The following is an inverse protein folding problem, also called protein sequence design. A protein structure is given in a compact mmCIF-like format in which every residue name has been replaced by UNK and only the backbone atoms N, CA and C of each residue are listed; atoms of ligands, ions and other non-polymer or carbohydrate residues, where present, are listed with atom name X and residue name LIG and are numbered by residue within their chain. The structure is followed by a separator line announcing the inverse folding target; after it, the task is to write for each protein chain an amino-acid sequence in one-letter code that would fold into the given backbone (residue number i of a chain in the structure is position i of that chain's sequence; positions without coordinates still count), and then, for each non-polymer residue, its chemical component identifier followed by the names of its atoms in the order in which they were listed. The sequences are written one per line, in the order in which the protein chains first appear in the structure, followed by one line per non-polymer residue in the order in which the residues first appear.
data_IF_042852049611
#
_entry.id   IF_042852049611
#
_cell.length_a   1.000
_cell.length_b   1.000
_cell.length_c   1.000
_cell.angle_alpha   90.00
_cell.angle_beta   90.00
_cell.angle_gamma   90.00
#
_symmetry.space_group_name_H-M   'P 1'
#
loop_
_entity.id
_entity.type
_entity.pdbx_description
1 polymer ?
#
# COMPACT_ATOMS: atom_id res chain seq x y z
N UNK A 1 20.17 27.12 14.15
CA UNK A 1 19.50 26.15 12.90
C UNK A 1 18.22 25.86 13.59
N UNK A 2 16.85 26.27 13.13
CA UNK A 2 15.62 26.04 13.10
C UNK A 2 15.89 24.35 12.54
N UNK A 3 15.57 23.53 13.47
CA UNK A 3 15.02 22.20 13.03
C UNK A 3 14.09 21.85 12.40
N UNK A 4 13.44 22.29 11.24
CA UNK A 4 12.27 22.33 10.28
C UNK A 4 11.82 20.97 10.27
N UNK A 5 10.84 20.49 11.71
CA UNK A 5 10.50 19.34 10.76
C UNK A 5 9.53 19.06 10.42
N UNK A 6 9.39 18.30 9.51
CA UNK A 6 7.97 18.26 8.95
C UNK A 6 7.32 17.62 9.64
N UNK A 7 6.02 18.45 10.23
CA UNK A 7 5.20 17.65 10.86
C UNK A 7 3.64 17.75 10.20
N UNK A 8 3.52 16.58 9.85
CA UNK A 8 1.96 16.38 9.18
C UNK A 8 0.74 15.88 10.10
N UNK A 9 -0.54 16.79 9.56
CA UNK A 9 -1.31 16.43 10.74
C UNK A 9 -2.50 16.35 9.60
N UNK A 10 -3.10 15.04 10.56
CA UNK A 10 -4.40 14.23 9.49
C UNK A 10 -5.95 14.54 10.60
N UNK A 11 -5.58 15.49 10.98
CA UNK A 11 -6.80 15.97 12.14
C UNK A 11 -8.46 15.86 10.96
N UNK A 12 -9.43 14.95 11.04
CA UNK A 12 -10.48 15.01 10.00
C UNK A 12 -10.32 14.35 9.14
N UNK A 13 -9.35 13.80 8.55
CA UNK A 13 -9.16 13.03 7.99
C UNK A 13 -9.17 11.41 8.01
N UNK A 14 -9.78 10.62 7.25
CA UNK A 14 -10.13 9.09 7.33
C UNK A 14 -9.36 8.19 6.16
N UNK A 15 -8.29 7.50 6.53
CA UNK A 15 -7.83 6.22 5.97
C UNK A 15 -8.27 4.99 6.16
N UNK A 16 -8.12 4.44 5.00
CA UNK A 16 -7.89 2.93 5.29
C UNK A 16 -6.71 2.08 4.43
N UNK A 17 -6.26 1.44 4.97
CA UNK A 17 -5.45 0.90 5.64
C UNK A 17 -5.50 -0.77 5.02
N UNK A 18 -5.15 -1.02 4.02
CA UNK A 18 -4.81 -2.72 3.50
C UNK A 18 -3.84 -3.76 4.32
N UNK A 19 -3.51 -5.06 4.62
CA UNK A 19 -2.25 -5.46 5.23
C UNK A 19 -1.96 -4.97 6.49
N UNK A 20 -3.52 -4.42 7.68
CA UNK A 20 -3.29 -3.98 8.08
C UNK A 20 -3.09 -4.04 9.83
N UNK A 21 -2.67 -5.57 9.59
CA UNK A 21 -2.78 -6.48 10.75
C UNK A 21 -1.39 -6.72 11.87
N UNK A 22 -0.41 -6.21 10.16
CA UNK A 22 1.16 -6.04 10.75
C UNK A 22 1.44 -5.49 9.36
N UNK A 23 3.08 -5.28 9.51
CA UNK A 23 4.36 -4.45 8.93
C UNK A 23 3.40 -3.64 8.29
N UNK A 24 4.03 -2.73 7.54
CA UNK A 24 3.63 -1.44 6.33
C UNK A 24 2.70 -1.19 6.67
N UNK A 25 1.85 -1.59 6.68
CA UNK A 25 0.23 -1.28 6.87
C UNK A 25 -0.65 -1.11 8.19
N UNK A 26 0.33 -1.76 9.11
CA UNK A 26 0.03 -1.62 10.51
C UNK A 26 0.44 -0.17 10.63
N UNK A 27 2.21 -0.29 10.23
CA UNK A 27 2.51 1.22 10.92
C UNK A 27 2.09 2.19 10.15
N UNK A 28 1.28 2.26 8.82
CA UNK A 28 0.84 3.65 8.09
C UNK A 28 -0.06 3.85 9.15
N UNK A 29 -1.22 3.35 9.21
CA UNK A 29 -2.40 2.88 10.11
C UNK A 29 -2.04 3.78 11.53
N UNK A 30 -1.08 3.04 12.18
CA UNK A 30 -0.24 4.25 13.57
C UNK A 30 0.21 5.27 13.19
N UNK A 31 1.31 5.70 12.13
CA UNK A 31 1.35 7.22 12.10
C UNK A 31 0.16 7.51 11.73
N UNK A 32 -0.58 7.75 10.80
CA UNK A 32 -2.44 8.56 10.90
C UNK A 32 -2.84 8.67 12.07
N UNK A 33 -3.09 7.66 12.44
CA UNK A 33 -3.72 7.68 14.15
C UNK A 33 -3.15 8.62 15.10
N UNK A 34 -1.71 8.52 15.25
CA UNK A 34 -0.76 8.92 16.00
C UNK A 34 -0.46 10.79 15.55
N UNK A 35 -1.37 11.01 14.13
CA UNK A 35 -1.47 12.48 13.96
C UNK A 35 -2.47 12.48 13.96
N UNK A 36 -3.30 12.32 14.34
CA UNK A 36 -4.70 13.19 14.44
C UNK A 36 -5.98 12.09 13.80
N UNK A 37 -5.83 11.27 12.88
CA UNK A 37 -6.50 10.86 11.65
C UNK A 37 -7.08 9.96 11.82
N UNK A 38 -7.82 9.31 11.44
CA UNK A 38 -8.96 8.05 11.81
C UNK A 38 -8.61 6.94 10.79
N UNK A 39 -9.08 5.59 11.13
CA UNK A 39 -8.51 5.16 10.05
C UNK A 39 -9.06 3.71 10.34
N UNK A 40 -9.50 2.95 9.05
CA UNK A 40 -10.20 1.51 9.02
C UNK A 40 -8.98 0.33 8.87
N UNK A 41 -8.88 -0.19 9.51
CA UNK A 41 -7.52 -1.56 9.31
C UNK A 41 -8.73 -2.84 8.73
N UNK A 42 -7.55 -2.86 7.77
CA UNK A 42 -8.58 -3.70 6.67
C UNK A 42 -7.11 -5.05 6.45
N UNK A 43 -7.46 -6.69 7.07
CA UNK A 43 -6.69 -7.81 6.85
C UNK A 43 -7.29 -9.18 7.37
N UNK A 44 -7.09 -9.84 6.57
CA UNK A 44 -7.87 -11.27 6.66
C UNK A 44 -7.59 -11.88 8.15
N UNK A 45 -6.22 -11.36 9.05
CA UNK A 45 -6.29 -11.97 10.10
C UNK A 45 -7.24 -10.72 11.23
N UNK A 46 -8.13 -11.53 11.72
CA UNK A 46 -9.03 -10.45 12.47
C UNK A 46 -8.92 -10.00 14.07
N UNK A 47 -8.41 -11.33 14.38
CA UNK A 47 -7.94 -11.47 15.93
C UNK A 47 -6.77 -10.20 16.28
N UNK A 48 -5.54 -10.33 15.26
CA UNK A 48 -4.68 -9.36 15.18
C UNK A 48 -4.65 -8.25 14.52
N UNK A 49 -5.69 -7.75 13.88
CA UNK A 49 -6.23 -6.45 13.75
C UNK A 49 -7.23 -5.94 14.68
N UNK A 50 -8.18 -6.65 15.79
CA UNK A 50 -8.90 -6.42 17.19
C UNK A 50 -8.01 -5.70 17.95
N UNK A 51 -6.37 -6.63 18.45
CA UNK A 51 -5.56 -6.79 19.09
C UNK A 51 -4.91 -4.40 18.85
N UNK A 52 -4.56 -4.57 17.72
CA UNK A 52 -3.87 -3.62 17.02
C UNK A 52 -4.95 -2.39 17.19
N UNK A 53 -6.26 -1.95 16.99
CA UNK A 53 -7.39 -1.62 16.90
C UNK A 53 -7.49 -1.42 18.21
N UNK A 54 -7.56 -1.70 19.49
CA UNK A 54 -7.21 -1.12 20.75
C UNK A 54 -6.38 -0.88 21.28
N UNK A 55 -4.84 -1.05 21.27
CA UNK A 55 -4.16 -0.48 20.68
C UNK A 55 -3.88 1.28 20.75
N UNK A 56 -4.21 1.18 19.31
CA UNK A 56 -4.29 2.79 19.08
C UNK A 56 -5.77 3.38 19.26
N UNK A 57 -6.15 2.45 19.75
CA UNK A 57 -7.31 3.40 20.41
C UNK A 57 -6.90 4.08 21.62
N UNK A 58 -6.46 3.03 22.42
CA UNK A 58 -5.97 3.05 24.18
C UNK A 58 -4.96 4.31 23.95
N UNK A 59 -4.20 5.07 22.83
CA UNK A 59 -3.37 6.35 22.05
C UNK A 59 -4.35 7.41 22.51
N UNK A 60 -5.83 7.83 22.46
CA UNK A 60 -6.64 8.79 21.99
C UNK A 60 -6.32 9.84 21.66
N UNK A 61 -5.58 9.70 20.32
CA UNK A 61 -5.55 10.43 19.36
C UNK A 61 -6.78 10.29 18.24
N UNK A 62 -6.56 9.23 17.35
CA UNK A 62 -7.42 9.61 16.17
C UNK A 62 -7.94 7.79 16.43
N UNK A 63 -9.06 7.74 15.84
CA UNK A 63 -9.64 6.74 16.29
C UNK A 63 -9.84 5.60 15.16
N UNK A 64 -10.25 4.16 15.51
CA UNK A 64 -9.52 3.35 14.63
C UNK A 64 -10.35 2.04 14.66
N UNK A 65 -11.07 2.06 13.63
CA UNK A 65 -11.73 0.36 12.64
C UNK A 65 -11.06 -0.71 12.75
N UNK A 66 -11.17 -2.11 12.98
CA UNK A 66 -11.30 -2.94 12.77
C UNK A 66 -11.92 -3.81 11.75
N UNK A 67 -11.46 -4.13 10.55
CA UNK A 67 -12.15 -5.03 9.20
C UNK A 67 -11.54 -6.24 9.11
N UNK A 68 -12.14 -7.10 9.10
CA UNK A 68 -11.42 -8.43 8.53
C UNK A 68 -11.97 -8.28 7.58
N UNK A 69 -11.18 -9.10 6.17
CA UNK A 69 -11.35 -8.35 4.68
C UNK A 69 -10.96 -9.68 3.95
N UNK A 70 -10.89 -10.36 3.43
CA UNK A 70 -10.44 -10.96 2.21
C UNK A 70 -10.06 -10.08 1.22
N UNK A 71 -9.25 -9.22 0.77
CA UNK A 71 -8.98 -8.07 -0.64
C UNK A 71 -9.60 -8.55 -1.70
N UNK A 72 -9.43 -9.97 -2.14
CA UNK A 72 -9.88 -11.00 -3.43
C UNK A 72 -11.36 -11.04 -3.79
N UNK A 73 -11.99 -10.86 -2.34
CA UNK A 73 -13.53 -10.41 -2.73
C UNK A 73 -14.23 -9.08 -2.79
N UNK A 74 -14.23 -8.47 -3.92
CA UNK A 74 -15.18 -7.45 -4.10
C UNK A 74 -15.91 -7.23 -3.17
N UNK A 75 -16.92 -7.94 -2.57
CA UNK A 75 -18.39 -7.67 -1.69
C UNK A 75 -17.68 -7.26 -0.35
N UNK A 76 -16.61 -8.04 0.16
CA UNK A 76 -15.73 -7.78 1.04
C UNK A 76 -15.22 -6.06 1.10
N UNK A 77 -14.00 -6.06 0.03
CA UNK A 77 -13.68 -4.55 -0.22
C UNK A 77 -15.09 -3.49 -0.37
N UNK A 78 -15.69 -3.71 -0.80
CA UNK A 78 -17.46 -2.84 -0.50
C UNK A 78 -17.03 -2.76 0.79
N UNK A 79 -17.97 -4.01 1.73
CA UNK A 79 -18.10 -3.49 3.02
C UNK A 79 -17.00 -2.42 4.35
N UNK A 80 -15.49 -2.96 3.47
CA UNK A 80 -14.76 -1.78 4.11
C UNK A 80 -15.28 -0.76 3.82
N UNK A 81 -15.64 -0.41 2.57
CA UNK A 81 -16.16 1.05 2.48
C UNK A 81 -17.12 1.59 3.10
N UNK A 82 -18.06 0.80 3.18
CA UNK A 82 -19.53 0.78 4.03
C UNK A 82 -19.35 0.96 5.21
N UNK A 83 -18.50 0.53 5.95
CA UNK A 83 -17.71 0.71 7.40
C UNK A 83 -17.57 1.95 7.81
N UNK A 84 -16.31 2.43 6.52
CA UNK A 84 -15.41 3.71 6.70
C UNK A 84 -16.60 4.76 6.44
N UNK A 85 -17.41 5.00 5.78
CA UNK A 85 -18.63 6.03 5.35
C UNK A 85 -19.47 6.06 6.72
N UNK A 86 -19.96 5.05 7.47
CA UNK A 86 -20.93 4.62 8.49
C UNK A 86 -20.23 5.06 9.81
N UNK A 87 -19.29 4.86 10.25
CA UNK A 87 -18.09 5.43 11.12
C UNK A 87 -17.65 6.86 11.29
N UNK A 88 -17.43 6.94 10.02
CA UNK A 88 -16.79 8.45 9.87
C UNK A 88 -17.08 9.45 8.80
N UNK A 89 -18.08 9.06 8.12
CA UNK A 89 -18.62 10.01 6.77
C UNK A 89 -18.20 9.69 5.45
N UNK A 90 -16.65 9.62 5.77
CA UNK A 90 -15.71 10.25 4.81
C UNK A 90 -14.40 8.65 4.60
N UNK A 91 -13.74 8.95 3.11
CA UNK A 91 -12.60 8.55 2.77
C UNK A 91 -11.76 9.35 2.06
N UNK A 92 -10.87 9.51 2.57
CA UNK A 92 -9.57 10.67 1.87
C UNK A 92 -8.23 9.70 1.93
N UNK A 93 -8.32 8.45 1.95
CA UNK A 93 -6.77 7.73 2.12
C UNK A 93 -7.21 6.32 1.63
N UNK A 94 -6.50 5.62 0.98
CA UNK A 94 -7.07 4.42 0.65
C UNK A 94 -5.67 4.12 -0.06
N UNK A 95 -4.78 2.80 1.11
CA UNK A 95 -3.65 2.59 1.06
C UNK A 95 -3.12 1.24 0.92
N UNK A 96 -3.14 0.89 0.04
CA UNK A 96 -2.81 -0.58 -0.65
C UNK A 96 -1.66 -1.10 -0.11
N UNK A 97 -1.71 -1.76 0.85
CA UNK A 97 -0.08 -2.18 1.68
C UNK A 97 -0.52 -3.55 1.26
N UNK A 98 -1.61 -4.71 1.28
CA UNK A 98 -1.47 -5.74 1.83
C UNK A 98 -1.04 -5.98 0.22
N UNK A 99 -0.37 -7.56 -0.21
CA UNK A 99 -0.07 -7.72 -1.30
C UNK A 99 0.91 -8.97 -0.76
N UNK A 100 1.93 -9.58 -1.59
CA UNK A 100 3.23 -10.42 -1.74
C UNK A 100 3.15 -11.49 -2.77
N UNK A 101 4.06 -12.20 -3.05
CA UNK A 101 4.69 -12.98 -3.60
C UNK A 101 3.14 -14.23 -4.01
N UNK A 102 2.56 -14.58 -5.18
CA UNK A 102 1.66 -15.67 -5.29
C UNK A 102 2.44 -17.27 -4.95
N UNK A 103 3.77 -17.62 -4.94
CA UNK A 103 3.93 -18.76 -4.73
C UNK A 103 4.73 -18.97 -3.02
N UNK A 104 4.75 -18.32 -2.47
CA UNK A 104 4.65 -18.13 -0.80
C UNK A 104 3.41 -18.32 -0.27
N UNK A 105 1.89 -17.43 -1.14
CA UNK A 105 0.62 -17.71 -0.96
C UNK A 105 0.41 -19.52 -1.51
N UNK A 106 0.46 -19.47 -2.13
CA UNK A 106 0.22 -21.21 -2.39
C UNK A 106 1.04 -22.37 -1.93
N UNK A 107 2.03 -21.92 -0.96
CA UNK A 107 3.17 -22.64 -0.19
C UNK A 107 3.90 -23.54 -1.49
N UNK A 108 4.35 -23.02 -2.18
CA UNK A 108 5.01 -23.97 -3.21
C UNK A 108 6.97 -23.50 -2.60
N UNK A 109 7.24 -25.01 -2.39
CA UNK A 109 8.76 -24.50 -1.74
C UNK A 109 9.37 -25.01 -3.25
N UNK A 110 10.39 -24.76 -2.80
CA UNK A 110 11.94 -24.82 -3.66
C UNK A 110 11.55 -24.05 -4.46
N UNK A 111 13.07 -24.24 -5.79
CA UNK A 111 13.32 -23.77 -7.18
C UNK A 111 12.86 -24.68 -7.99
N UNK A 112 11.03 -24.22 -8.47
CA UNK A 112 10.76 -24.98 -9.84
C UNK A 112 11.33 -24.08 -10.81
N UNK A 113 11.53 -24.47 -12.36
CA UNK A 113 11.12 -23.79 -13.36
C UNK A 113 10.09 -23.04 -13.35
N UNK A 114 9.96 -22.18 -14.27
CA UNK A 114 9.33 -21.21 -14.54
C UNK A 114 7.58 -22.28 -15.42
N UNK A 115 7.95 -23.26 -16.32
CA UNK A 115 6.96 -23.95 -17.07
C UNK A 115 6.30 -24.63 -15.77
N UNK A 116 6.90 -25.22 -14.81
CA UNK A 116 6.31 -26.27 -13.66
C UNK A 116 5.75 -25.54 -12.39
N UNK A 117 5.59 -23.97 -12.62
CA UNK A 117 4.89 -23.17 -11.76
C UNK A 117 3.53 -23.48 -12.03
N UNK A 118 2.55 -23.57 -11.01
CA UNK A 118 1.10 -24.06 -11.43
C UNK A 118 0.49 -22.50 -11.78
N UNK A 119 -0.02 -22.33 -12.55
CA UNK A 119 -0.89 -21.21 -13.23
C UNK A 119 -1.68 -20.38 -12.22
N UNK A 120 -1.89 -21.13 -11.32
CA UNK A 120 -3.03 -20.48 -10.71
C UNK A 120 -2.27 -19.82 -8.91
N UNK A 121 -1.11 -19.68 -8.98
CA UNK A 121 0.06 -19.17 -8.83
C UNK A 121 0.03 -17.28 -9.28
N UNK A 122 0.07 -17.61 -10.33
CA UNK A 122 -0.12 -16.24 -11.35
C UNK A 122 -1.56 -15.68 -11.02
N UNK A 123 -2.91 -16.47 -11.42
CA UNK A 123 -3.90 -15.60 -11.09
C UNK A 123 -3.73 -15.14 -9.69
N UNK A 124 -3.27 -15.75 -8.63
CA UNK A 124 -3.27 -15.57 -7.02
C UNK A 124 -2.68 -14.03 -6.61
N UNK A 125 -1.24 -14.33 -7.66
CA UNK A 125 -0.52 -12.92 -7.74
C UNK A 125 -1.10 -11.70 -8.56
N UNK A 126 -2.14 -11.81 -9.15
CA UNK A 126 -2.81 -10.83 -9.58
C UNK A 126 -3.48 -10.76 -9.00
N UNK A 127 -4.41 -11.44 -8.35
CA UNK A 127 -5.75 -11.32 -7.33
C UNK A 127 -5.21 -10.23 -5.98
N UNK A 128 -4.14 -10.77 -5.78
CA UNK A 128 -3.63 -9.83 -4.65
C UNK A 128 -3.50 -8.38 -4.76
N UNK A 129 -2.09 -8.77 -6.11
CA UNK A 129 -1.57 -7.06 -6.15
C UNK A 129 -1.94 -5.91 -7.12
N UNK A 130 -2.93 -6.65 -8.09
CA UNK A 130 -3.47 -5.76 -9.46
C UNK A 130 -5.15 -5.46 -9.15
N UNK A 131 -5.91 -6.84 -8.98
CA UNK A 131 -7.22 -6.82 -8.94
C UNK A 131 -7.55 -6.24 -7.49
N UNK A 132 -6.99 -6.39 -6.03
CA UNK A 132 -7.41 -5.98 -4.94
C UNK A 132 -7.35 -4.30 -5.05
N UNK A 133 -5.91 -3.73 -5.33
CA UNK A 133 -6.21 -2.34 -5.48
C UNK A 133 -7.19 -1.27 -6.18
N UNK A 134 -7.61 -2.29 -7.73
CA UNK A 134 -8.11 -2.10 -8.23
C UNK A 134 -9.83 -2.05 -7.84
N UNK A 135 -9.92 -3.30 -7.03
CA UNK A 135 -11.35 -3.10 -6.06
C UNK A 135 -11.43 -2.33 -4.83
N UNK A 136 -10.48 -1.82 -4.43
CA UNK A 136 -10.64 -0.69 -3.73
C UNK A 136 -10.87 0.74 -4.08
N UNK A 137 -9.86 0.89 -5.56
CA UNK A 137 -10.41 2.23 -6.11
C UNK A 137 -11.59 2.40 -6.82
N UNK A 138 -12.46 0.94 -7.04
CA UNK A 138 -13.87 0.75 -7.54
C UNK A 138 -14.58 1.49 -6.69
N UNK A 139 -14.56 0.75 -5.63
CA UNK A 139 -15.63 0.75 -4.49
C UNK A 139 -15.44 2.06 -3.64
N UNK A 140 -14.33 2.61 -3.95
CA UNK A 140 -14.38 4.29 -3.13
C UNK A 140 -14.03 5.56 -3.99
N UNK A 141 -13.57 5.25 -4.90
CA UNK A 141 -13.69 6.64 -5.83
C UNK A 141 -15.17 7.37 -6.01
N UNK A 142 -15.89 6.53 -5.77
CA UNK A 142 -17.74 7.22 -5.81
C UNK A 142 -17.44 8.33 -4.70
N UNK A 143 -17.45 7.61 -2.98
CA UNK A 143 -17.28 8.85 -2.22
C UNK A 143 -16.55 10.12 -2.21
N UNK A 144 -15.28 9.78 -2.87
CA UNK A 144 -14.33 10.92 -2.85
C UNK A 144 -14.61 11.51 -4.03
N UNK A 145 -15.21 11.34 -4.94
CA UNK A 145 -15.80 12.00 -6.16
C UNK A 145 -16.93 13.09 -5.51
N UNK A 146 -17.60 12.34 -5.01
CA UNK A 146 -18.40 13.18 -4.02
C UNK A 146 -18.07 14.39 -2.84
N UNK A 147 -16.76 13.55 -2.55
CA UNK A 147 -15.92 14.93 -1.40
C UNK A 147 -15.30 16.04 -2.35
N UNK A 148 -15.35 15.69 -3.44
CA UNK A 148 -14.04 16.60 -4.28
C UNK A 148 -13.05 16.31 -3.73
N UNK A 149 -12.13 15.38 -3.30
CA UNK A 149 -11.14 15.24 -2.62
C UNK A 149 -11.10 13.67 -2.18
N UNK A 150 -9.88 12.97 -2.37
CA UNK A 150 -8.87 12.35 -2.02
C UNK A 150 -7.65 11.55 -2.86
N UNK A 151 -7.44 10.20 -1.92
CA UNK A 151 -6.12 9.90 -2.59
C UNK A 151 -5.89 8.41 -2.08
N UNK A 152 -5.42 8.03 -3.71
CA UNK A 152 -4.86 6.03 -3.45
C UNK A 152 -3.95 6.06 -3.42
N UNK A 153 -2.96 5.70 -2.58
CA UNK A 153 -1.70 5.17 -2.66
C UNK A 153 -1.60 3.52 -2.93
N UNK A 154 -0.91 3.39 -4.12
CA UNK A 154 -0.54 1.94 -4.45
C UNK A 154 0.66 1.08 -3.87
N UNK A 155 0.82 0.24 -3.40
CA UNK A 155 2.37 -0.21 -3.44
C UNK A 155 2.65 -0.90 -4.39
N UNK A 156 3.52 -0.51 -5.47
CA UNK A 156 4.63 -1.18 -6.53
C UNK A 156 5.33 -1.89 -6.07
N UNK A 157 6.96 -1.98 -6.65
CA UNK A 157 8.04 -3.07 -6.09
C UNK A 157 9.18 -2.54 -7.08
N UNK A 158 10.38 -2.45 -6.70
CA UNK A 158 11.41 -2.71 -7.33
C UNK A 158 11.25 -3.47 -8.70
N UNK A 159 10.85 -4.84 -8.27
CA UNK A 159 10.69 -6.57 -8.99
C UNK A 159 10.35 -5.65 -10.62
N UNK A 160 8.63 -4.86 -10.20
CA UNK A 160 8.40 -3.97 -11.68
C UNK A 160 9.06 -3.91 -12.43
N UNK A 161 10.22 -3.22 -12.02
CA UNK A 161 10.97 -2.69 -12.76
C UNK A 161 12.16 -3.23 -12.83
N UNK A 162 12.73 -4.23 -12.21
CA UNK A 162 13.96 -5.05 -13.10
C UNK A 162 13.19 -6.46 -13.49
N UNK A 163 11.91 -7.09 -13.08
CA UNK A 163 11.05 -7.95 -13.76
C UNK A 163 11.81 -9.09 -13.10
N UNK A 164 11.62 -10.55 -13.10
CA UNK A 164 12.24 -11.44 -12.02
C UNK A 164 12.13 -12.91 -12.98
N UNK A 165 13.27 -13.59 -13.83
CA UNK A 165 13.51 -14.84 -14.44
C UNK A 165 12.37 -16.49 -13.63
N UNK A 166 12.25 -16.03 -12.54
CA UNK A 166 12.29 -17.04 -11.45
C UNK A 166 10.92 -17.11 -11.04
N UNK A 167 9.64 -15.71 -10.98
CA UNK A 167 8.61 -15.48 -10.34
C UNK A 167 8.17 -14.06 -11.30
N UNK A 168 7.82 -14.41 -12.63
CA UNK A 168 6.92 -13.63 -13.58
C UNK A 168 5.67 -12.79 -13.01
N UNK A 169 5.07 -13.30 -12.05
CA UNK A 169 4.16 -13.45 -11.71
C UNK A 169 3.48 -12.31 -10.81
N UNK A 170 4.60 -11.98 -9.93
CA UNK A 170 4.54 -10.76 -9.34
C UNK A 170 5.12 -9.36 -9.83
N UNK A 171 6.00 -9.41 -10.60
CA UNK A 171 6.73 -8.06 -11.42
C UNK A 171 5.34 -7.81 -12.30
N UNK A 172 5.13 -8.88 -13.09
CA UNK A 172 3.82 -8.57 -14.24
C UNK A 172 2.49 -7.53 -13.16
N UNK A 173 1.87 -7.91 -11.56
CA UNK A 173 1.34 -7.24 -11.17
C UNK A 173 1.43 -5.97 -11.00
N UNK A 174 2.93 -6.31 -10.28
CA UNK A 174 3.14 -4.84 -10.06
C UNK A 174 3.39 -3.64 -10.88
N UNK A 175 4.01 -4.34 -12.16
CA UNK A 175 3.77 -3.16 -13.34
C UNK A 175 2.81 -2.82 -13.83
N UNK A 176 1.67 -3.82 -13.42
CA UNK A 176 0.08 -3.28 -13.75
C UNK A 176 -0.12 -2.35 -12.78
N UNK A 177 0.01 -2.32 -11.68
CA UNK A 177 -0.31 -1.48 -10.58
C UNK A 177 0.48 -0.08 -10.48
N UNK A 178 1.93 0.52 -10.89
CA UNK A 178 2.65 0.65 -11.02
C UNK A 178 2.31 2.29 -12.06
N UNK A 179 1.91 1.85 -13.10
CA UNK A 179 2.03 2.19 -14.01
C UNK A 179 0.10 2.00 -14.63
N UNK A 180 0.10 1.43 -15.64
CA UNK A 180 -1.27 1.18 -15.79
C UNK A 180 -2.48 1.99 -15.09
N UNK A 181 -2.76 1.01 -13.63
CA UNK A 181 -3.62 1.12 -12.72
C UNK A 181 -3.19 2.73 -12.06
N UNK A 182 -2.63 3.31 -11.91
CA UNK A 182 -1.64 4.26 -10.81
C UNK A 182 -2.30 5.73 -11.57
N UNK A 183 -2.28 5.31 -12.47
CA UNK A 183 -2.06 6.42 -14.39
C UNK A 183 -3.19 6.83 -14.47
N UNK A 184 -4.24 5.41 -14.39
CA UNK A 184 -6.01 5.53 -15.31
C UNK A 184 -6.86 6.45 -13.67
N UNK A 185 -6.35 6.23 -12.47
CA UNK A 185 -7.28 6.20 -11.42
C UNK A 185 -6.67 7.71 -11.34
N UNK A 186 -5.64 8.01 -11.50
CA UNK A 186 -5.28 9.58 -11.44
C UNK A 186 -5.89 10.51 -12.73
N UNK A 187 -5.79 9.99 -14.05
CA UNK A 187 -7.18 10.32 -14.97
C UNK A 187 -8.43 10.52 -14.49
N UNK A 188 -8.56 9.55 -13.93
CA UNK A 188 -10.54 9.42 -13.83
C UNK A 188 -10.67 10.29 -12.58
N UNK A 189 -9.69 11.07 -11.72
CA UNK A 189 -9.53 11.99 -10.69
C UNK A 189 -9.39 13.47 -11.15
N UNK A 190 -9.41 13.62 -12.28
CA UNK A 190 -9.18 15.15 -13.19
C UNK A 190 -10.82 15.78 -12.71
N UNK A 191 -10.87 17.02 -12.22
CA UNK A 191 -11.06 18.00 -12.00
C UNK A 191 -12.01 17.28 -10.53
N UNK A 192 -11.98 16.43 -10.30
CA UNK A 192 -12.41 15.58 -8.70
C UNK A 192 -11.47 16.16 -7.61
N UNK A 193 -10.48 16.44 -7.37
CA UNK A 193 -9.39 16.89 -6.34
C UNK A 193 -8.97 15.11 -5.95
N UNK A 194 -8.79 14.23 -7.04
CA UNK A 194 -8.63 12.63 -6.52
C UNK A 194 -7.16 12.76 -7.32
N UNK A 195 -6.41 11.96 -6.22
CA UNK A 195 -4.76 11.89 -6.90
C UNK A 195 -4.84 10.49 -7.19
N UNK A 196 -3.74 9.65 -7.21
CA UNK A 196 -3.16 8.05 -7.22
C UNK A 196 -1.76 8.78 -7.05
N UNK A 197 -1.31 7.75 -6.59
CA UNK A 197 0.62 7.06 -6.55
C UNK A 197 1.06 6.19 -6.04
N UNK A 198 1.81 5.79 -6.97
CA UNK A 198 2.31 4.45 -6.40
C UNK A 198 3.55 4.67 -5.41
N UNK A 199 3.86 4.09 -4.64
CA UNK A 199 5.22 4.12 -3.98
C UNK A 199 6.21 2.66 -4.19
N UNK A 200 7.10 2.43 -5.01
CA UNK A 200 7.86 1.09 -5.19
C UNK A 200 9.08 1.00 -4.60
N UNK A 201 8.59 0.65 -3.57
CA UNK A 201 10.20 0.38 -2.20
C UNK A 201 11.02 -0.99 -3.43
N UNK A 202 12.42 -0.78 -2.82
CA UNK A 202 13.40 -1.95 -3.03
C UNK A 202 13.82 -2.50 -2.41
N UNK A 203 14.31 -3.52 -1.14
CA UNK A 203 14.57 -4.63 -0.17
C UNK A 203 14.21 -3.31 1.37
N UNK A 204 13.23 -3.74 1.61
CA UNK A 204 12.71 -3.18 3.09
C UNK A 204 12.65 -4.18 4.21
N UNK A 205 13.30 -4.09 5.75
CA UNK A 205 13.96 -4.69 6.62
C UNK A 205 12.15 -5.20 7.07
N UNK A 206 11.40 -5.61 6.33
CA UNK A 206 9.94 -6.55 6.41
C UNK A 206 10.39 -8.36 7.26
N UNK A 207 11.42 -8.10 6.63
CA UNK A 207 12.31 -9.91 6.63
C UNK A 207 13.56 -9.75 6.55
N UNK A 208 14.45 -10.79 7.41
CA UNK A 208 16.10 -10.64 7.67
C UNK A 208 16.59 -10.61 6.31
N UNK A 209 16.12 -11.86 5.27
CA UNK A 209 16.46 -11.84 4.08
C UNK A 209 16.77 -10.68 3.18
N UNK A 210 16.10 -9.68 3.62
CA UNK A 210 16.05 -8.16 2.41
C UNK A 210 17.08 -7.36 3.00
N UNK A 211 17.78 -8.00 4.17
CA UNK A 211 18.97 -6.81 4.28
C UNK A 211 20.42 -7.71 3.55
N UNK A 212 19.87 -8.58 2.87
CA UNK A 212 21.60 -9.37 1.77
C UNK A 212 21.29 -8.46 0.88
N UNK A 213 19.87 -8.00 -0.02
CA UNK A 213 19.44 -7.51 -1.51
C UNK A 213 20.81 -5.81 -1.18
N UNK A 214 21.08 -6.13 -2.51
CA UNK A 214 22.01 -4.67 -2.97
C UNK A 214 21.65 -3.85 -3.56
N UNK A 215 22.15 -2.90 -2.53
CA UNK A 215 21.53 -1.02 -2.74
C UNK A 215 22.88 -0.56 -2.84
N UNK A 216 22.58 0.98 -3.76
CA UNK A 216 24.06 1.93 -3.48
C UNK A 216 24.31 2.77 -2.07
N UNK A 217 22.90 2.62 -1.48
CA UNK A 217 23.40 2.89 0.19
C UNK A 217 23.68 2.20 0.85
N UNK A 218 23.64 0.35 0.73
CA UNK A 218 24.37 -0.55 0.71
C UNK A 218 23.80 -1.44 2.21
N UNK A 219 22.47 -0.87 2.55
CA UNK A 219 21.39 -1.63 3.59
C UNK A 219 20.21 -1.45 2.48
N UNK A 220 19.28 -2.08 3.30
CA UNK A 220 17.74 -2.21 3.21
C UNK A 220 17.07 -0.78 3.87
N UNK A 221 16.02 -0.65 3.58
CA UNK A 221 15.31 0.31 4.12
C UNK A 221 14.78 -0.11 5.52
N UNK A 222 14.41 0.91 6.49
CA UNK A 222 13.56 0.79 7.20
C UNK A 222 12.25 0.80 6.98
N UNK A 223 11.08 0.25 7.58
CA UNK A 223 9.77 0.48 6.80
C UNK A 223 9.26 1.76 7.25
N UNK A 224 9.99 2.58 8.19
CA UNK A 224 9.60 3.39 8.43
C UNK A 224 9.85 4.45 7.65
N UNK A 225 10.63 4.50 6.91
CA UNK A 225 11.43 5.52 5.60
C UNK A 225 10.50 5.19 4.47
N UNK A 226 9.44 4.36 4.57
CA UNK A 226 9.12 3.88 3.25
C UNK A 226 7.18 4.37 3.75
N UNK A 227 6.88 4.53 5.09
CA UNK A 227 6.00 5.14 5.44
C UNK A 227 5.78 6.99 5.59
N UNK A 228 7.51 7.25 6.20
CA UNK A 228 7.51 8.83 5.75
C UNK A 228 7.01 9.39 4.53
N UNK A 229 7.30 8.37 3.65
CA UNK A 229 7.05 8.89 2.13
C UNK A 229 5.85 9.25 1.82
N UNK A 230 5.22 8.03 2.42
CA UNK A 230 3.09 7.59 2.28
C UNK A 230 2.55 8.46 3.22
N UNK A 231 3.41 9.49 4.14
CA UNK A 231 2.55 10.57 4.75
C UNK A 231 3.27 11.32 4.39
N UNK A 232 4.24 12.14 3.44
CA UNK A 232 4.54 13.06 2.96
C UNK A 232 3.40 13.28 1.52
N UNK A 233 3.36 12.54 0.67
CA UNK A 233 2.54 12.01 -0.12
C UNK A 233 0.78 12.58 0.21
N UNK A 234 0.44 11.89 1.67
CA UNK A 234 -0.68 12.06 1.95
C UNK A 234 -1.01 13.13 2.38
N UNK A 235 -0.01 14.06 2.87
CA UNK A 235 -0.40 15.49 3.24
C UNK A 235 -0.40 16.42 2.37
N UNK A 236 -0.39 17.74 2.94
CA UNK A 236 -0.55 19.19 1.70
C UNK A 236 0.91 19.47 1.03
N UNK A 237 1.70 19.11 1.95
CA UNK A 237 3.34 18.92 1.09
C UNK A 237 3.60 18.11 -0.15
N UNK A 238 2.55 16.78 -0.32
CA UNK A 238 2.67 16.05 -1.67
C UNK A 238 1.55 16.24 -2.25
N UNK A 239 0.54 17.36 -2.31
CA UNK A 239 -0.60 17.77 -3.50
C UNK A 239 -0.38 17.43 -5.16
N UNK A 240 0.88 17.85 -5.17
CA UNK A 240 1.37 18.25 -6.68
C UNK A 240 1.62 17.13 -7.45
N UNK A 241 1.78 15.52 -6.57
CA UNK A 241 2.13 14.52 -6.93
C UNK A 241 1.00 13.92 -7.17
N UNK A 242 0.98 13.27 -8.56
CA UNK A 242 -0.48 12.45 -9.19
C UNK A 242 0.06 11.63 -10.26
N UNK A 243 -0.58 10.69 -10.33
CA UNK A 243 -0.20 9.68 -11.61
C UNK A 243 0.94 9.14 -11.71
N UNK A 244 2.25 8.96 -10.91
CA UNK A 244 3.40 9.00 -10.60
C UNK A 244 3.97 8.07 -9.59
N UNK A 245 5.01 7.32 -10.07
CA UNK A 245 5.35 6.24 -9.35
C UNK A 245 6.93 6.40 -8.94
N UNK A 246 6.70 6.33 -7.42
CA UNK A 246 8.16 6.76 -6.95
C UNK A 246 8.99 6.09 -6.43
N UNK A 247 10.11 5.45 -6.94
CA UNK A 247 10.99 4.96 -6.44
C UNK A 247 11.24 5.03 -4.95
N UNK A 248 11.49 4.38 -4.27
CA UNK A 248 12.70 4.28 -2.98
C UNK A 248 13.18 2.99 -2.57
N UNK A 249 14.25 2.99 -3.45
CA UNK A 249 15.00 1.70 -3.02
C UNK A 249 16.14 1.76 -3.02
N UNK A 250 16.70 2.79 -2.33
CA UNK A 250 18.76 2.92 -2.40
C UNK A 250 19.01 2.41 -3.16
N UNK A 251 19.01 3.20 -4.57
CA UNK A 251 19.25 3.64 -6.00
C UNK A 251 19.33 2.52 -6.78
N UNK A 252 19.21 1.06 -5.97
CA UNK A 252 18.93 -0.33 -6.24
C UNK A 252 18.50 -0.28 -8.32
N UNK A 253 17.80 0.31 -8.39
CA UNK A 253 17.45 0.38 -9.59
C UNK A 253 18.35 1.53 -11.06
N UNK A 254 19.23 2.28 -9.94
CA UNK A 254 20.05 2.49 -10.34
C UNK A 254 21.45 1.90 -10.56
N UNK A 255 21.11 1.14 -10.20
CA UNK A 255 22.50 0.08 -10.18
C UNK A 255 23.11 -0.87 -11.64
N UNK A 256 23.76 -0.02 -12.06
CA UNK A 256 24.29 -0.76 -13.48
C UNK A 256 24.23 -2.44 -13.42
N UNK A 257 23.68 -3.26 -14.61
CA UNK A 257 24.07 -4.48 -14.58
C UNK A 257 25.66 -4.83 -15.06
N UNK A 258 26.69 -4.59 -14.24
CA UNK A 258 28.25 -4.56 -14.25
C UNK A 258 28.48 -5.43 -13.42
N UNK A 259 28.26 -6.65 -13.41
CA UNK A 259 28.69 -7.93 -12.82
C UNK A 259 29.05 -7.97 -11.34
#
# INVERSE_FOLDING_TARGET
MIEMKLEFDFTGKVAISTGAASGMGLLFAENIADRGGDVVLCDINREALEKKTSEINARGKGRAVAVACDITDYNEVCRVRDIALERFGRIDIVANFAGGYGRRMHKVDGELDFTDVPIEVFDKSLDLNLKAPFYFAHATLGAMKKQNSGLIINIGSITGMEGSGQGMDYPVAKTGVMFGLTKSIAQYGEGCGIRCVCISPGPVLTRANMAEMRTLEGRAADPQEIIDLALFVASENGQFINGENIMIDGGRNAMGRWN
#
